data_IF_289928256070
#
_entry.id   IF_289928256070
#
_cell.length_a   1.000
_cell.length_b   1.000
_cell.length_c   1.000
_cell.angle_alpha   90.00
_cell.angle_beta   90.00
_cell.angle_gamma   90.00
#
_symmetry.space_group_name_H-M   'P 1'
#
loop_
_entity.id
_entity.type
_entity.pdbx_description
1 polymer ?
#
# COMPACT_ATOMS: atom_id res chain seq x y z
N UNK A 1 2.30 17.17 -7.64
CA UNK A 1 1.51 15.91 -7.55
C UNK A 1 2.16 15.57 -5.95
N UNK A 2 1.63 15.45 -4.74
CA UNK A 2 1.68 14.59 -3.50
C UNK A 2 2.63 13.12 -4.01
N UNK A 3 3.49 13.05 -3.10
CA UNK A 3 3.73 11.66 -2.66
C UNK A 3 4.10 11.35 -1.24
N UNK A 4 3.24 10.17 -1.02
CA UNK A 4 3.37 9.76 0.45
C UNK A 4 4.47 8.52 0.45
N UNK A 5 5.38 8.59 1.42
CA UNK A 5 5.64 7.46 1.19
C UNK A 5 5.64 6.97 3.21
N UNK A 6 4.60 4.97 3.18
CA UNK A 6 4.45 4.49 4.61
C UNK A 6 5.27 3.38 4.40
N UNK A 7 6.02 3.73 5.62
CA UNK A 7 7.15 2.39 6.34
C UNK A 7 5.99 1.28 6.64
N UNK A 8 6.75 -0.18 6.63
CA UNK A 8 5.83 -1.03 7.46
C UNK A 8 6.17 -1.47 8.78
N UNK A 9 6.89 -2.30 9.25
CA UNK A 9 7.26 -2.76 10.90
C UNK A 9 8.50 -2.26 10.79
N UNK A 10 8.69 -2.10 12.10
CA UNK A 10 10.17 -1.27 12.49
C UNK A 10 10.95 -0.23 11.04
N UNK A 11 9.90 0.36 10.05
CA UNK A 11 10.53 1.34 9.40
C UNK A 11 11.45 2.25 9.92
N UNK A 12 10.55 2.96 11.20
CA UNK A 12 10.90 3.99 11.90
C UNK A 12 11.98 3.87 13.48
N UNK A 13 12.90 2.63 13.53
CA UNK A 13 13.66 2.59 14.39
C UNK A 13 14.90 2.87 13.37
N UNK A 14 15.23 3.19 12.05
CA UNK A 14 16.56 3.21 11.72
C UNK A 14 16.64 5.01 11.82
N UNK A 15 18.23 5.22 11.96
CA UNK A 15 18.10 6.57 12.01
C UNK A 15 18.20 7.57 10.99
N UNK A 16 17.82 6.78 9.73
CA UNK A 16 17.68 7.48 8.52
C UNK A 16 16.57 6.46 7.52
N UNK A 17 15.64 6.09 7.83
CA UNK A 17 14.43 5.54 6.95
C UNK A 17 14.36 5.74 5.41
N UNK A 18 14.11 5.02 5.16
CA UNK A 18 13.96 5.47 3.51
C UNK A 18 12.72 6.63 3.17
N UNK A 19 11.59 6.32 3.97
CA UNK A 19 10.69 7.52 3.37
C UNK A 19 10.36 8.74 4.52
N UNK A 20 12.00 8.83 5.01
CA UNK A 20 12.09 9.96 5.82
C UNK A 20 12.59 11.06 4.65
N UNK A 21 12.35 12.52 5.43
CA UNK A 21 12.97 13.75 3.88
C UNK A 21 14.69 13.51 4.71
N UNK A 22 14.73 14.06 3.61
CA UNK A 22 16.53 13.66 3.31
C UNK A 22 17.26 12.35 3.28
N UNK A 23 16.34 11.00 3.04
CA UNK A 23 17.22 10.18 2.59
C UNK A 23 17.22 9.59 1.26
N UNK A 24 18.35 8.63 0.46
CA UNK A 24 18.30 8.31 -0.33
C UNK A 24 17.10 8.63 -1.58
N UNK A 25 16.34 7.51 -1.16
CA UNK A 25 15.04 7.50 -1.64
C UNK A 25 13.96 8.79 -2.04
N UNK A 26 14.16 9.46 -0.75
CA UNK A 26 12.89 10.68 -0.67
C UNK A 26 13.76 11.72 -1.93
N UNK A 27 15.24 12.11 -1.60
CA UNK A 27 16.23 13.24 -2.43
C UNK A 27 15.82 12.84 -3.92
N UNK A 28 15.75 11.40 -4.32
CA UNK A 28 15.90 11.16 -5.39
C UNK A 28 14.48 11.31 -6.04
N UNK A 29 13.18 11.31 -5.09
CA UNK A 29 11.28 11.23 -5.22
C UNK A 29 11.46 12.93 -5.71
N UNK A 30 12.18 14.07 -4.87
CA UNK A 30 12.39 14.97 -4.94
C UNK A 30 12.78 15.72 -6.21
N UNK A 31 13.95 15.07 -6.72
CA UNK A 31 14.71 15.48 -7.83
C UNK A 31 13.65 15.29 -9.09
N UNK A 32 12.98 14.35 -8.95
CA UNK A 32 12.12 14.33 -10.22
C UNK A 32 10.90 14.56 -9.73
N UNK A 33 10.54 15.93 -9.14
CA UNK A 33 9.31 17.01 -9.17
C UNK A 33 8.21 16.11 -7.71
N UNK A 34 8.74 15.16 -7.04
CA UNK A 34 7.73 14.95 -6.16
C UNK A 34 7.25 16.21 -5.30
N UNK A 35 6.23 16.64 -4.73
CA UNK A 35 6.08 17.62 -3.73
C UNK A 35 6.05 16.78 -2.14
N UNK A 36 6.71 17.53 -1.45
CA UNK A 36 6.61 17.18 0.50
C UNK A 36 5.16 17.12 0.76
N UNK A 37 4.74 16.15 0.69
CA UNK A 37 3.21 16.30 2.18
C UNK A 37 4.10 16.81 2.96
N UNK A 38 3.12 18.16 3.87
CA UNK A 38 3.59 19.14 4.98
C UNK A 38 4.64 18.42 5.97
N UNK A 39 4.20 16.87 6.50
CA UNK A 39 4.67 16.49 7.32
C UNK A 39 5.86 14.95 7.42
N UNK A 40 7.03 15.83 7.70
CA UNK A 40 8.11 14.86 7.31
C UNK A 40 8.13 13.13 8.69
N UNK A 41 7.60 13.15 9.60
CA UNK A 41 7.59 12.12 10.75
C UNK A 41 6.61 11.49 11.08
N UNK A 42 5.13 11.27 10.59
CA UNK A 42 3.99 10.37 11.35
C UNK A 42 4.31 8.87 11.37
N UNK A 43 4.84 8.12 11.74
CA UNK A 43 4.30 6.85 12.08
C UNK A 43 2.93 6.57 11.90
N UNK A 44 2.85 5.81 10.50
CA UNK A 44 1.48 5.62 10.42
C UNK A 44 1.05 4.47 11.45
N UNK A 45 1.53 3.79 12.72
CA UNK A 45 1.52 2.65 13.08
C UNK A 45 1.50 1.39 12.04
N UNK A 46 2.38 1.62 11.92
CA UNK A 46 2.84 -0.01 10.50
C UNK A 46 3.30 -1.44 11.61
N UNK A 47 3.60 -1.15 12.56
CA UNK A 47 4.25 -1.99 13.79
C UNK A 47 3.59 -3.43 13.14
N UNK A 48 3.98 -4.47 13.66
CA UNK A 48 3.42 -6.02 13.23
C UNK A 48 1.90 -5.79 14.55
N UNK A 49 1.04 -5.85 14.08
CA UNK A 49 -0.26 -5.66 15.05
C UNK A 49 -1.16 -7.03 13.98
N UNK A 50 -1.71 -7.96 15.24
CA UNK A 50 -3.20 -9.06 14.65
C UNK A 50 -1.60 -10.33 14.40
N UNK A 51 -0.73 -10.55 15.08
CA UNK A 51 -0.57 -11.83 15.69
C UNK A 51 -1.29 -12.85 16.27
N UNK A 52 -2.00 -12.11 17.06
CA UNK A 52 -3.25 -12.43 17.38
C UNK A 52 -4.98 -12.10 17.39
N UNK A 53 -4.17 -11.37 15.77
CA UNK A 53 -6.07 -11.32 15.78
C UNK A 53 -6.32 -9.79 15.58
N UNK A 54 -5.71 -8.95 16.97
CA UNK A 54 -6.24 -7.39 16.91
C UNK A 54 -5.45 -6.57 15.57
N UNK A 55 -6.47 -5.50 14.64
CA UNK A 55 -5.74 -4.78 13.90
C UNK A 55 -5.90 -3.49 14.17
N UNK A 56 -5.30 -3.27 15.61
CA UNK A 56 -6.14 -1.65 16.38
C UNK A 56 -4.55 -1.14 15.72
N UNK A 57 -3.68 -0.91 15.59
CA UNK A 57 -2.50 -0.08 15.26
C UNK A 57 -2.44 0.38 13.69
N UNK A 58 -3.17 -0.25 12.92
CA UNK A 58 -3.29 -0.41 11.90
C UNK A 58 -4.65 0.52 11.09
N UNK A 59 -5.97 0.46 11.96
CA UNK A 59 -7.05 1.04 11.95
C UNK A 59 -6.38 2.65 12.44
N UNK A 60 -5.76 2.64 13.35
CA UNK A 60 -5.80 3.99 14.20
C UNK A 60 -4.82 4.82 13.32
N UNK A 61 -3.77 3.78 12.52
CA UNK A 61 -2.72 4.45 11.49
C UNK A 61 -3.12 4.97 10.25
N UNK A 62 -4.13 3.69 9.80
CA UNK A 62 -4.95 4.55 8.51
C UNK A 62 -5.83 5.37 8.85
N UNK A 63 -6.39 5.44 10.25
CA UNK A 63 -7.36 6.62 9.95
C UNK A 63 -6.57 8.47 10.07
N UNK A 64 -5.43 8.13 11.21
CA UNK A 64 -4.71 9.06 10.84
C UNK A 64 -3.90 9.68 9.37
N UNK A 65 -4.07 8.82 8.97
CA UNK A 65 -3.16 8.73 7.51
C UNK A 65 -4.32 9.79 6.63
N UNK A 66 -5.97 8.76 6.62
CA UNK A 66 -6.73 9.45 6.13
C UNK A 66 -7.27 11.02 6.17
N UNK A 67 -7.28 11.31 7.48
CA UNK A 67 -7.34 12.44 7.92
C UNK A 67 -6.12 13.16 7.55
N UNK A 68 -5.13 13.16 7.48
CA UNK A 68 -3.68 13.68 7.26
C UNK A 68 -4.09 13.77 5.59
N UNK A 69 -4.49 12.54 4.42
CA UNK A 69 -4.77 13.27 2.97
C UNK A 69 -5.72 14.16 2.85
N UNK A 70 -6.96 13.77 3.66
CA UNK A 70 -7.87 14.53 3.38
C UNK A 70 -7.79 16.25 3.90
N UNK A 71 -7.16 16.55 4.70
CA UNK A 71 -6.79 18.05 5.09
C UNK A 71 -5.53 18.66 4.86
N UNK A 72 -4.80 17.92 3.89
CA UNK A 72 -3.42 18.66 4.09
C UNK A 72 -2.90 18.48 2.51
N UNK A 73 -3.57 17.46 1.86
CA UNK A 73 -3.39 16.88 0.51
C UNK A 73 -4.52 17.15 -0.59
N UNK A 74 -4.58 16.88 -1.85
CA UNK A 74 -5.54 16.73 -2.71
C UNK A 74 -5.81 15.35 -3.41
N UNK A 75 -6.59 14.62 -2.63
CA UNK A 75 -6.63 12.53 -3.02
C UNK A 75 -5.94 12.59 -4.63
N UNK A 76 -7.22 13.81 -5.41
CA UNK A 76 -6.90 12.88 -6.81
C UNK A 76 -5.47 13.10 -7.27
N UNK A 77 -4.45 13.89 -6.76
CA UNK A 77 -3.17 14.41 -7.27
C UNK A 77 -2.32 13.55 -5.72
N UNK A 78 -2.59 12.95 -5.36
CA UNK A 78 -2.02 11.89 -4.30
C UNK A 78 -1.43 10.50 -4.46
N UNK A 79 -0.28 10.43 -4.51
CA UNK A 79 0.19 8.92 -4.99
C UNK A 79 0.72 8.63 -3.86
N UNK A 80 0.72 7.70 -3.10
CA UNK A 80 0.94 6.32 -2.42
C UNK A 80 2.01 5.21 -2.29
N UNK A 81 3.24 5.30 -1.56
CA UNK A 81 4.33 4.44 -2.06
C UNK A 81 4.00 3.36 -0.42
N UNK A 82 3.80 2.16 -0.29
CA UNK A 82 3.76 1.75 0.76
C UNK A 82 4.36 0.12 0.83
N UNK A 83 5.48 0.60 1.99
CA UNK A 83 6.41 -0.90 1.86
C UNK A 83 5.89 -2.15 3.07
N UNK A 84 6.08 -3.14 2.89
CA UNK A 84 5.72 -4.11 3.49
C UNK A 84 4.37 -3.69 4.72
N UNK A 85 4.28 -3.78 6.09
CA UNK A 85 2.85 -3.70 6.69
C UNK A 85 2.11 -2.17 6.35
N UNK A 86 2.96 -1.90 5.58
CA UNK A 86 2.63 0.10 5.54
C UNK A 86 1.47 -0.11 4.54
N UNK A 87 1.10 -1.20 3.50
CA UNK A 87 0.18 -1.35 2.87
C UNK A 87 -1.01 -1.73 3.33
N UNK A 88 -1.06 -2.60 4.68
CA UNK A 88 -2.77 -2.60 5.16
C UNK A 88 -3.07 -1.44 5.88
N UNK A 89 -1.79 -0.43 6.16
CA UNK A 89 -2.62 0.89 7.34
C UNK A 89 -2.92 1.82 5.80
N UNK A 90 -2.84 1.70 4.78
CA UNK A 90 -2.83 2.45 3.66
C UNK A 90 -4.37 1.80 2.74
N UNK A 91 -4.55 0.66 3.33
CA UNK A 91 -5.82 0.24 2.99
C UNK A 91 -7.20 0.79 4.14
N UNK A 92 -6.65 0.36 4.91
CA UNK A 92 -7.67 1.11 6.42
C UNK A 92 -7.88 2.75 5.95
N UNK A 93 -6.92 3.49 5.30
CA UNK A 93 -7.05 4.95 5.04
C UNK A 93 -7.57 5.04 4.04
N UNK A 94 -8.20 4.35 2.92
CA UNK A 94 -8.00 4.63 1.33
C UNK A 94 -9.74 4.17 1.10
N UNK A 95 -10.16 2.66 1.92
CA UNK A 95 -10.90 1.83 1.18
C UNK A 95 -12.42 2.49 1.84
N UNK A 96 -13.17 2.66 0.65
CA UNK A 96 -14.30 3.18 0.87
C UNK A 96 -14.80 4.92 1.19
N UNK A 97 -13.60 5.32 1.17
CA UNK A 97 -13.12 6.75 2.12
C UNK A 97 -12.55 8.03 1.02
N UNK A 98 -11.83 7.40 0.02
CA UNK A 98 -11.22 7.99 -0.61
C UNK A 98 -10.94 7.55 -2.37
N UNK A 99 -10.46 8.41 -2.97
CA UNK A 99 -9.33 7.99 -4.08
C UNK A 99 -8.71 8.69 -4.27
N UNK A 100 -7.47 7.94 -4.29
CA UNK A 100 -5.98 8.28 -4.91
C UNK A 100 -5.40 8.38 -6.05
N UNK A 101 -4.32 9.24 -6.84
CA UNK A 101 -4.27 8.65 -8.27
C UNK A 101 -3.20 7.71 -7.89
N UNK A 102 -2.09 7.20 -7.16
CA UNK A 102 -1.76 6.10 -7.45
C UNK A 102 -1.57 5.48 -6.08
N UNK A 103 -1.08 3.55 -6.27
CA UNK A 103 -0.33 3.50 -5.29
C UNK A 103 0.28 2.54 -5.41
N UNK A 104 1.34 2.43 -4.76
CA UNK A 104 2.38 1.37 -4.85
C UNK A 104 2.88 0.73 -3.78
N UNK A 105 2.18 -0.42 -3.88
CA UNK A 105 3.11 -1.31 -2.97
C UNK A 105 3.89 -1.97 -2.65
N UNK A 106 5.09 -2.41 -1.87
CA UNK A 106 6.17 -2.91 -2.43
C UNK A 106 6.29 -3.83 -1.05
N UNK A 107 6.26 -5.16 -1.38
CA UNK A 107 6.74 -6.20 -0.56
C UNK A 107 5.54 -6.70 0.64
N UNK A 108 4.48 -6.15 0.49
CA UNK A 108 3.17 -6.05 1.08
C UNK A 108 2.60 -7.54 1.37
N UNK A 109 2.43 -8.06 2.46
CA UNK A 109 1.76 -9.44 2.73
C UNK A 109 0.89 -9.44 2.23
N UNK A 110 0.42 -11.04 1.72
CA UNK A 110 -1.09 -11.24 1.70
C UNK A 110 -1.80 -11.52 2.12
N UNK A 111 -2.63 -11.44 3.35
CA UNK A 111 -3.17 -12.05 4.72
C UNK A 111 -4.94 -12.27 3.89
N UNK A 112 -5.41 -13.00 5.06
CA UNK A 112 -6.60 -13.27 4.81
C UNK A 112 -7.36 -12.21 5.68
N UNK A 113 -7.15 -11.41 6.60
CA UNK A 113 -7.74 -10.69 7.63
C UNK A 113 -8.00 -9.55 7.09
N UNK A 114 -6.92 -8.81 5.89
CA UNK A 114 -6.93 -7.97 4.88
C UNK A 114 -7.68 -7.80 4.03
N UNK A 115 -8.22 -8.85 3.57
CA UNK A 115 -8.98 -9.05 2.01
C UNK A 115 -10.11 -8.65 1.55
N UNK A 116 -10.60 -8.05 2.69
CA UNK A 116 -11.47 -7.01 2.26
C UNK A 116 -10.99 -5.94 1.85
N UNK A 117 -10.41 -5.22 2.91
CA UNK A 117 -10.09 -4.16 2.47
C UNK A 117 -8.53 -3.79 1.05
N UNK A 118 -8.03 -4.77 1.02
CA UNK A 118 -7.29 -5.43 -0.28
C UNK A 118 -8.07 -5.12 -1.65
N UNK A 119 -9.23 -5.49 -1.21
CA UNK A 119 -10.72 -5.71 -2.44
C UNK A 119 -10.76 -4.20 -3.10
N UNK A 120 -11.00 -3.23 -1.82
CA UNK A 120 -11.08 -2.22 -1.80
C UNK A 120 -10.21 -1.28 -2.32
N UNK A 121 -9.26 -1.07 -1.99
CA UNK A 121 -7.81 -0.57 -2.57
C UNK A 121 -7.92 -0.70 -3.93
N UNK A 122 -7.94 -0.79 -4.75
CA UNK A 122 -8.54 -1.45 -6.18
C UNK A 122 -9.42 -0.23 -6.76
N UNK A 123 -10.53 -0.20 -6.26
CA UNK A 123 -10.96 0.74 -6.48
C UNK A 123 -10.90 2.07 -6.15
N UNK A 124 -10.41 2.34 -4.80
CA UNK A 124 -10.13 3.52 -4.32
C UNK A 124 -8.69 4.10 -4.59
N UNK A 125 -8.25 3.23 -5.47
CA UNK A 125 -6.70 3.85 -6.42
C UNK A 125 -7.22 4.19 -7.78
N UNK A 126 -6.68 5.26 -8.63
CA UNK A 126 -6.82 4.96 -10.30
C UNK A 126 -5.71 3.98 -10.90
N UNK A 127 -4.87 3.90 -10.40
CA UNK A 127 -3.90 2.86 -10.49
C UNK A 127 -3.16 2.12 -9.27
N UNK A 128 -2.97 1.01 -9.13
CA UNK A 128 -2.49 0.31 -7.98
C UNK A 128 -1.81 -0.78 -8.82
N UNK A 129 -0.46 -0.67 -8.24
CA UNK A 129 1.03 -1.90 -8.97
C UNK A 129 1.33 -2.36 -7.53
N UNK A 130 1.24 -3.55 -7.18
CA UNK A 130 1.92 -4.26 -6.39
C UNK A 130 3.02 -4.80 -6.88
N UNK A 131 4.42 -4.39 -6.20
CA UNK A 131 5.77 -4.76 -6.64
C UNK A 131 6.14 -6.06 -5.41
N UNK A 132 6.57 -7.13 -5.76
CA UNK A 132 6.85 -8.31 -4.68
C UNK A 132 8.17 -9.15 -5.31
N UNK A 133 9.08 -9.56 -4.80
CA UNK A 133 10.10 -10.27 -4.96
C UNK A 133 9.92 -11.76 -3.95
N UNK A 134 10.29 -13.14 -5.19
CA UNK A 134 10.34 -14.34 -4.46
C UNK A 134 11.44 -14.69 -3.18
N UNK A 135 12.27 -13.33 -3.37
CA UNK A 135 13.59 -13.74 -2.62
C UNK A 135 13.64 -12.69 -1.05
N UNK A 136 12.04 -12.29 -0.98
CA UNK A 136 11.72 -11.46 0.33
C UNK A 136 11.36 -12.78 1.21
N UNK A 137 11.87 -13.20 2.28
CA UNK A 137 11.46 -13.90 3.11
C UNK A 137 10.72 -13.70 4.22
N UNK A 138 10.83 -11.70 4.43
CA UNK A 138 9.99 -11.44 5.31
C UNK A 138 8.51 -11.11 4.79
N UNK A 139 8.04 -10.62 3.46
CA UNK A 139 7.11 -10.91 3.01
C UNK A 139 6.20 -12.65 2.92
N UNK A 140 6.73 -13.37 3.34
CA UNK A 140 6.27 -15.25 3.36
C UNK A 140 6.38 -14.84 4.92
N UNK A 141 7.06 -14.69 5.68
CA UNK A 141 6.66 -14.30 7.27
C UNK A 141 5.72 -13.81 7.54
N UNK A 142 5.64 -12.68 7.04
CA UNK A 142 4.91 -11.53 7.45
C UNK A 142 3.07 -12.46 6.97
N UNK A 143 3.25 -13.23 6.79
CA UNK A 143 1.76 -14.37 6.62
C UNK A 143 1.81 -14.83 7.82
N UNK A 144 2.53 -15.58 8.53
CA UNK A 144 3.37 -16.28 10.04
C UNK A 144 1.92 -16.12 10.80
N UNK A 145 2.32 -14.51 11.19
CA UNK A 145 1.75 -14.06 12.40
C UNK A 145 0.00 -13.92 12.03
N UNK A 146 -0.70 -14.08 11.25
CA UNK A 146 -1.89 -14.34 10.96
C UNK A 146 -2.05 -15.71 11.16
N UNK A 147 -1.95 -16.24 11.42
CA UNK A 147 -2.43 -18.05 11.43
C UNK A 147 -2.18 -18.53 10.01
N UNK A 148 -1.90 -18.02 8.51
CA UNK A 148 -2.12 -18.57 7.59
C UNK A 148 -0.91 -18.72 6.62
N UNK A 149 0.20 -19.56 6.72
CA UNK A 149 0.94 -19.67 5.83
C UNK A 149 0.73 -19.53 4.36
N UNK A 150 0.67 -18.19 3.91
CA UNK A 150 0.29 -17.91 2.52
C UNK A 150 1.70 -17.85 1.61
N UNK A 151 1.78 -18.91 0.96
CA UNK A 151 2.95 -18.59 0.01
C UNK A 151 2.58 -17.46 -1.02
N UNK A 152 1.83 -17.03 -1.14
CA UNK A 152 0.69 -16.26 -2.52
C UNK A 152 1.40 -15.10 -2.12
N UNK A 153 2.01 -14.25 -2.97
CA UNK A 153 2.67 -13.00 -2.99
C UNK A 153 2.12 -12.10 -4.20
N UNK A 154 1.55 -12.34 -4.50
CA UNK A 154 0.51 -11.78 -5.77
C UNK A 154 -0.96 -10.84 -5.19
N UNK A 155 -1.18 -10.00 -5.42
CA UNK A 155 -2.56 -9.38 -4.68
C UNK A 155 -3.41 -9.25 -5.76
N UNK A 156 -4.40 -10.15 -5.70
CA UNK A 156 -5.50 -10.63 -7.05
C UNK A 156 -6.01 -9.49 -7.24
N UNK A 157 -6.18 -8.13 -6.11
CA UNK A 157 -7.22 -7.23 -6.99
C UNK A 157 -5.97 -6.10 -7.34
N UNK A 158 -4.80 -6.18 -7.46
CA UNK A 158 -4.01 -4.89 -7.71
C UNK A 158 -4.24 -4.88 -9.55
N UNK A 159 -4.33 -4.15 -9.45
CA UNK A 159 -4.28 -3.71 -11.05
C UNK A 159 -3.16 -4.10 -12.18
N UNK A 160 -1.94 -4.37 -11.68
CA UNK A 160 -0.65 -4.76 -11.79
C UNK A 160 0.40 -5.30 -10.97
N UNK A 161 0.51 -6.75 -11.46
CA UNK A 161 1.30 -7.00 -10.07
C UNK A 161 3.00 -7.57 -10.78
N UNK A 162 4.22 -6.73 -10.38
CA UNK A 162 5.42 -6.73 -10.91
C UNK A 162 6.14 -7.80 -9.76
N UNK A 163 6.66 -9.04 -10.08
CA UNK A 163 7.66 -9.64 -10.11
C UNK A 163 9.08 -9.28 -10.38
N UNK A 164 9.87 -9.21 -8.70
CA UNK A 164 10.98 -8.84 -8.95
C UNK A 164 12.32 -10.20 -8.65
N UNK A 165 12.86 -10.55 -9.31
CA UNK A 165 13.92 -11.61 -8.87
C UNK A 165 15.42 -10.88 -7.99
N UNK A 166 15.27 -11.73 -7.14
CA UNK A 166 17.10 -11.45 -6.53
C UNK A 166 17.09 -9.66 -5.29
N UNK A 167 16.07 -9.53 -5.05
CA UNK A 167 15.92 -8.08 -4.05
C UNK A 167 15.67 -8.84 -2.88
N UNK A 168 15.94 -8.28 -1.43
CA UNK A 168 15.54 -8.86 -0.73
C UNK A 168 14.49 -7.84 -0.19
N UNK A 169 13.55 -8.14 0.87
CA UNK A 169 12.06 -7.28 1.64
C UNK A 169 13.20 -5.62 1.23
N UNK A 170 14.52 -5.32 2.05
CA UNK A 170 14.86 -3.99 1.62
C UNK A 170 15.32 -3.15 0.60
N UNK A 171 15.38 -4.38 -0.18
CA UNK A 171 15.92 -3.70 -1.42
C UNK A 171 14.74 -3.04 -2.54
N UNK A 172 14.10 -3.31 -2.11
CA UNK A 172 12.44 -2.97 -3.01
C UNK A 172 12.36 -1.57 -2.76
N UNK A 173 12.75 -0.68 -1.84
CA UNK A 173 13.33 0.58 -1.69
C UNK A 173 13.87 1.43 -1.77
N UNK A 174 15.27 0.49 -2.25
CA UNK A 174 16.44 1.10 -2.68
C UNK A 174 16.46 2.16 -3.77
N UNK A 175 16.90 3.09 -4.01
CA UNK A 175 17.07 3.53 -5.32
C UNK A 175 17.89 3.43 -6.34
N UNK A 176 18.66 2.61 -6.02
CA UNK A 176 19.42 1.26 -7.14
C UNK A 176 18.33 0.51 -7.87
N UNK A 177 17.39 0.23 -7.05
CA UNK A 177 16.63 -0.93 -7.32
C UNK A 177 15.30 -0.12 -8.77
N UNK A 178 14.73 0.72 -7.51
CA UNK A 178 13.94 1.96 -8.65
C UNK A 178 14.19 2.60 -9.47
N UNK A 179 15.34 3.11 -9.85
CA UNK A 179 16.19 3.41 -10.89
C UNK A 179 16.24 2.23 -11.95
N UNK A 180 17.22 0.88 -11.66
CA UNK A 180 17.12 -0.21 -12.27
C UNK A 180 15.67 -0.56 -13.09
N UNK A 181 14.99 -0.78 -12.35
CA UNK A 181 13.34 -1.23 -12.64
C UNK A 181 12.38 0.10 -13.25
N UNK A 182 12.94 1.04 -13.81
CA UNK A 182 11.97 2.06 -14.48
C UNK A 182 10.77 2.36 -13.31
N UNK A 183 10.86 2.37 -11.65
CA UNK A 183 9.95 2.21 -10.92
C UNK A 183 9.08 3.67 -10.41
N UNK A 184 10.05 4.72 -10.74
CA UNK A 184 9.97 6.39 -11.02
C UNK A 184 9.03 6.67 -11.91
N UNK A 185 9.00 5.84 -13.18
CA UNK A 185 7.49 5.78 -13.73
C UNK A 185 5.99 5.69 -13.29
N UNK A 186 5.94 4.99 -12.45
CA UNK A 186 4.88 4.64 -11.62
C UNK A 186 4.16 5.65 -10.96
N UNK A 187 5.21 6.58 -10.47
CA UNK A 187 5.03 7.65 -9.66
C UNK A 187 4.69 8.92 -10.41
N UNK A 188 5.48 9.10 -11.81
CA UNK A 188 5.36 10.02 -12.37
C UNK A 188 4.75 10.16 -14.03
N UNK A 189 4.46 9.08 -13.77
CA UNK A 189 3.32 8.81 -15.41
C UNK A 189 4.03 9.20 -16.39
N UNK A 190 5.38 9.05 -16.31
CA UNK A 190 5.97 8.99 -17.45
C UNK A 190 5.79 7.39 -18.16
N UNK A 191 5.18 7.63 -19.33
CA UNK A 191 4.75 6.17 -19.99
C UNK A 191 5.74 4.80 -19.32
N UNK A 192 5.60 4.26 -18.65
CA UNK A 192 6.44 3.27 -18.11
C UNK A 192 7.14 2.39 -19.53
N UNK A 193 8.42 2.49 -19.56
CA UNK A 193 8.91 0.82 -20.44
C UNK A 193 8.29 0.01 -20.80
N UNK A 194 7.39 -0.35 -21.62
CA UNK A 194 6.98 -1.68 -21.56
C UNK A 194 7.78 -2.83 -20.88
N UNK A 195 7.14 -3.38 -19.64
CA UNK A 195 8.19 -4.50 -19.23
C UNK A 195 7.69 -5.43 -20.15
N UNK A 196 8.67 -6.19 -20.81
CA UNK A 196 8.71 -7.48 -21.33
C UNK A 196 7.87 -8.66 -19.94
N UNK A 197 6.62 -9.21 -19.68
CA UNK A 197 6.47 -10.13 -19.20
C UNK A 197 7.50 -11.09 -19.25
N UNK A 198 8.50 -11.89 -18.32
CA UNK A 198 8.78 -12.96 -18.72
C UNK A 198 7.48 -14.07 -18.74
N UNK A 199 7.61 -14.24 -19.72
CA UNK A 199 6.55 -15.93 -20.09
C UNK A 199 5.29 -16.11 -19.69
N UNK A 200 4.37 -15.81 -21.18
CA UNK A 200 3.33 -16.46 -21.29
C UNK A 200 2.85 -17.87 -20.50
N UNK A 201 1.79 -18.07 -19.81
CA UNK A 201 0.18 -18.59 -20.84
C UNK A 201 -0.80 -18.43 -19.80
N UNK A 202 -1.67 -18.46 -21.33
CA UNK A 202 -2.88 -18.97 -21.37
C UNK A 202 -3.77 -18.38 -20.23
N UNK A 203 -4.85 -17.35 -20.54
CA UNK A 203 -6.55 -17.58 -20.66
C UNK A 203 -7.24 -17.62 -19.74
N UNK A 204 -7.83 -16.64 -18.71
CA UNK A 204 -9.26 -16.78 -18.39
C UNK A 204 -9.84 -15.13 -18.94
N UNK A 205 -11.02 -15.27 -20.14
CA UNK A 205 -11.65 -14.55 -20.73
C UNK A 205 -12.25 -13.45 -19.33
N UNK A 206 -12.16 -12.11 -19.56
CA UNK A 206 -13.32 -11.34 -18.68
C UNK A 206 -14.31 -10.44 -19.71
N UNK A 207 -15.36 -10.94 -20.06
CA UNK A 207 -16.83 -10.87 -20.39
C UNK A 207 -16.96 -9.32 -19.56
N UNK A 208 -17.80 -8.44 -20.31
CA UNK A 208 -18.66 -7.90 -19.50
C UNK A 208 -19.50 -8.28 -18.09
N UNK A 209 -19.15 -8.18 -17.53
CA UNK A 209 -20.23 -8.31 -16.14
C UNK A 209 -21.00 -7.05 -16.31
N UNK A 210 -22.34 -6.96 -16.65
CA UNK A 210 -24.37 -6.37 -16.27
C UNK A 210 -23.80 -6.04 -15.00
N UNK A 211 -23.88 -4.76 -14.37
CA UNK A 211 -25.45 -4.67 -13.86
C UNK A 211 -25.63 -5.40 -12.81
N UNK A 212 -25.01 -5.61 -11.50
CA UNK A 212 -25.98 -5.80 -9.93
C UNK A 212 -24.90 -5.02 -9.11
N UNK A 213 -24.95 -4.22 -9.10
CA UNK A 213 -24.95 -3.61 -7.78
C UNK A 213 -25.82 -3.81 -6.79
N UNK A 214 -26.43 -4.88 -6.01
CA UNK A 214 -26.37 -4.84 -4.76
C UNK A 214 -25.25 -4.09 -3.98
N UNK A 215 -26.40 -3.02 -2.63
CA UNK A 215 -25.88 -1.59 -2.28
C UNK A 215 -24.79 -2.28 -1.65
N UNK A 216 -24.02 -1.48 -1.76
CA UNK A 216 -22.38 -1.92 -0.62
C UNK A 216 -22.93 -2.31 0.43
N UNK A 217 -22.32 -3.44 0.89
CA UNK A 217 -22.59 -3.89 2.49
C UNK A 217 -21.87 -2.74 3.25
N UNK A 218 -22.56 -1.96 4.09
CA UNK A 218 -22.10 -0.70 5.29
C UNK A 218 -21.09 -1.61 5.95
N UNK A 219 -19.46 -0.76 5.65
CA UNK A 219 -18.28 -1.07 6.22
C UNK A 219 -18.60 -1.73 7.50
N UNK A 220 -17.99 -2.98 7.71
CA UNK A 220 -18.56 -3.44 8.85
C UNK A 220 -17.99 -2.69 10.22
N UNK A 221 -17.49 -1.84 10.38
CA UNK A 221 -16.85 -1.20 11.48
C UNK A 221 -17.70 -0.08 12.31
N UNK A 222 -19.11 0.32 11.47
CA UNK A 222 -20.24 0.93 11.81
C UNK A 222 -20.64 0.00 13.19
N UNK A 223 -20.32 -1.02 13.47
CA UNK A 223 -20.65 -1.74 15.03
C UNK A 223 -20.05 -2.10 15.98
N UNK A 224 -18.91 -1.32 15.98
CA UNK A 224 -17.81 -1.84 17.03
C UNK A 224 -18.00 -0.29 17.52
N UNK A 225 -18.18 0.60 17.36
CA UNK A 225 -18.25 2.22 18.05
C UNK A 225 -19.85 2.48 18.86
N UNK A 226 -20.01 1.52 19.97
CA UNK A 226 -20.70 1.95 21.31
C UNK A 226 -20.67 3.01 21.70
N UNK A 227 -21.42 4.56 20.75
CA UNK A 227 -21.73 5.83 21.67
C UNK A 227 -22.79 5.39 22.74
N UNK A 228 -21.65 5.55 23.87
CA UNK A 228 -22.87 5.83 25.29
C UNK A 228 -23.43 7.10 24.91
N UNK A 229 -24.58 7.36 24.50
CA UNK A 229 -25.06 8.80 25.14
C UNK A 229 -24.83 9.31 26.16
N UNK A 230 -24.23 9.98 26.64
CA UNK A 230 -24.29 10.67 28.05
C UNK A 230 -25.41 11.92 28.11
N UNK A 231 -26.11 11.51 28.58
CA UNK A 231 -26.95 12.91 29.12
C UNK A 231 -26.23 14.04 29.45
N UNK A 232 -26.66 14.87 28.61
CA UNK A 232 -26.81 16.41 29.23
C UNK A 232 -27.22 17.13 28.38
#
# INVERSE_FOLDING_TARGET
>A
MTLIAVAGTHGGRHEKPWFHWGSDWWNEAERRGAQRAAVDRRRWGGEIDGIFGENENWIIGGEYLWDFIVHSCNPSETVIVAHSHGGTVVGEAICGKMKVKALITLGTPVRRDTRLALGMMAEAAEAWTHIYSPSDWWQLLGGIGDGHFSLRRKMRHAHRNIRVKGLSHADLHSVKAWKKNGWWDLVFGEAAPAVIPDGERKGIGYGPRSDHYLASPPCPWRWRSGCRQGNL
#
